data_IF_004323569006
#
_entry.id   IF_004323569006
#
_cell.length_a   1.000
_cell.length_b   1.000
_cell.length_c   1.000
_cell.angle_alpha   90.00
_cell.angle_beta   90.00
_cell.angle_gamma   90.00
#
_symmetry.space_group_name_H-M   'P 1'
#
loop_
_entity.id
_entity.type
_entity.pdbx_description
1 polymer ?
#
# COMPACT_ATOMS: atom_id res chain seq x y z
N UNK A 1 16.19 -16.03 16.04
CA UNK A 1 16.41 -17.46 16.47
C UNK A 1 15.11 -17.12 17.49
N UNK A 2 15.55 -16.49 18.62
CA UNK A 2 14.73 -16.62 19.94
C UNK A 2 13.34 -16.60 19.84
N UNK A 3 12.91 -15.73 18.91
CA UNK A 3 11.33 -15.35 18.57
C UNK A 3 10.63 -16.42 18.23
N UNK A 4 11.53 -17.17 16.80
CA UNK A 4 11.32 -18.27 16.63
C UNK A 4 10.70 -19.65 17.33
N UNK A 5 11.70 -19.66 18.63
CA UNK A 5 11.48 -21.10 19.40
C UNK A 5 10.75 -20.83 20.31
N UNK A 6 10.88 -19.24 20.69
CA UNK A 6 9.41 -18.70 21.90
C UNK A 6 8.07 -19.03 21.26
N UNK A 7 7.77 -18.57 20.26
CA UNK A 7 7.00 -18.92 18.87
C UNK A 7 6.45 -20.79 18.89
N UNK A 8 7.33 -21.79 18.96
CA UNK A 8 7.64 -22.96 18.65
C UNK A 8 6.97 -23.29 19.86
N UNK A 9 7.50 -23.03 21.10
CA UNK A 9 7.25 -23.45 22.66
C UNK A 9 5.42 -23.28 22.79
N UNK A 10 5.23 -22.00 22.55
CA UNK A 10 3.97 -21.35 22.27
C UNK A 10 2.74 -22.48 21.77
N UNK A 11 3.34 -22.58 20.36
CA UNK A 11 2.82 -23.32 19.40
C UNK A 11 2.38 -24.92 19.97
N UNK A 12 3.16 -25.70 20.69
CA UNK A 12 3.18 -26.83 21.08
C UNK A 12 2.44 -26.51 22.39
N UNK A 13 2.83 -26.06 23.33
CA UNK A 13 2.85 -25.82 24.73
C UNK A 13 0.67 -25.07 24.79
N UNK A 14 -0.02 -24.71 23.67
CA UNK A 14 -1.11 -24.34 23.88
C UNK A 14 -2.14 -24.19 22.21
N UNK A 15 -2.84 -25.06 23.18
CA UNK A 15 -3.79 -25.53 21.64
C UNK A 15 -5.13 -24.52 21.58
N UNK A 16 -4.70 -23.36 22.19
CA UNK A 16 -5.69 -22.02 21.79
C UNK A 16 -5.16 -21.23 20.81
N UNK A 17 -3.79 -21.14 20.95
CA UNK A 17 -2.69 -20.17 19.89
C UNK A 17 -2.98 -20.35 18.58
N UNK A 18 -3.65 -19.33 18.08
CA UNK A 18 -3.91 -18.95 16.55
C UNK A 18 -4.69 -20.34 15.95
N UNK A 19 -5.24 -20.92 16.71
CA UNK A 19 -5.92 -22.05 16.08
C UNK A 19 -7.49 -21.54 15.67
N UNK A 20 -7.61 -20.69 14.53
CA UNK A 20 -8.04 -20.23 13.76
C UNK A 20 -8.41 -20.74 12.21
N UNK A 21 -7.29 -21.57 12.02
CA UNK A 21 -7.58 -21.73 10.61
C UNK A 21 -8.14 -23.14 10.14
N UNK A 22 -8.36 -23.22 9.27
CA UNK A 22 -9.24 -24.78 8.37
C UNK A 22 -8.06 -24.89 7.79
N UNK A 23 -7.64 -26.15 8.09
CA UNK A 23 -6.43 -27.03 7.36
C UNK A 23 -7.41 -28.31 6.85
N UNK A 24 -6.46 -29.02 5.72
CA UNK A 24 -6.78 -29.74 5.27
C UNK A 24 -6.93 -31.15 5.89
N UNK A 25 -6.33 -30.90 6.98
CA UNK A 25 -6.57 -31.90 8.07
C UNK A 25 -7.79 -32.00 8.89
N UNK A 26 -8.68 -30.52 8.93
CA UNK A 26 -9.57 -30.46 9.61
C UNK A 26 -11.05 -30.43 8.79
N UNK A 27 -10.19 -30.75 7.28
CA UNK A 27 -11.56 -31.38 6.60
C UNK A 27 -12.09 -32.58 6.42
N UNK A 28 -10.35 -33.28 6.55
CA UNK A 28 -10.08 -35.27 6.83
C UNK A 28 -10.72 -35.53 7.99
N UNK A 29 -10.75 -34.45 9.21
CA UNK A 29 -11.13 -35.08 10.65
C UNK A 29 -12.80 -34.79 10.25
N UNK A 30 -13.57 -33.83 10.06
CA UNK A 30 -15.02 -33.16 9.97
C UNK A 30 -15.48 -34.59 9.02
N UNK A 31 -14.74 -34.88 7.78
CA UNK A 31 -15.47 -35.97 7.07
C UNK A 31 -15.46 -36.97 7.69
N UNK A 32 -14.21 -37.83 8.14
CA UNK A 32 -14.56 -38.98 9.15
C UNK A 32 -15.25 -38.92 10.34
N UNK A 33 -15.80 -37.70 11.27
CA UNK A 33 -16.89 -37.46 11.90
C UNK A 33 -17.83 -37.95 11.21
N UNK A 34 -18.19 -36.80 10.04
CA UNK A 34 -19.64 -37.44 9.77
C UNK A 34 -20.05 -38.35 8.81
N UNK A 35 -18.80 -39.45 8.88
CA UNK A 35 -18.65 -40.73 8.05
C UNK A 35 -19.21 -41.75 9.46
N UNK A 36 -18.94 -41.14 10.40
CA UNK A 36 -19.16 -42.01 12.00
C UNK A 36 -20.23 -41.47 12.46
N UNK A 37 -21.89 -40.95 12.36
CA UNK A 37 -22.33 -40.44 11.80
C UNK A 37 -22.54 -39.38 13.06
N UNK A 38 -21.39 -38.94 13.66
CA UNK A 38 -21.26 -37.84 14.65
C UNK A 38 -22.16 -35.78 13.83
N UNK A 39 -21.97 -34.79 14.86
CA UNK A 39 -22.06 -33.89 14.26
C UNK A 39 -20.71 -33.05 13.54
N UNK A 40 -21.17 -33.14 12.31
CA UNK A 40 -20.40 -31.86 11.48
C UNK A 40 -20.26 -30.42 11.15
N UNK A 41 -19.13 -29.72 10.91
CA UNK A 41 -19.17 -28.65 11.25
C UNK A 41 -19.05 -28.17 9.78
N UNK A 42 -19.00 -28.98 8.77
CA UNK A 42 -18.54 -28.33 7.29
C UNK A 42 -20.57 -28.36 6.60
N UNK A 43 -21.38 -27.26 6.21
CA UNK A 43 -20.60 -26.31 5.39
C UNK A 43 -20.37 -24.91 6.82
N UNK A 44 -19.66 -23.83 6.28
CA UNK A 44 -19.63 -22.96 7.25
C UNK A 44 -20.23 -21.71 6.82
N UNK A 45 -20.86 -21.58 7.70
CA UNK A 45 -21.67 -20.09 7.54
C UNK A 45 -20.56 -18.69 7.08
N UNK A 46 -21.53 -18.08 6.54
CA UNK A 46 -20.56 -17.13 5.75
C UNK A 46 -20.27 -15.77 6.95
N UNK A 47 -20.72 -15.98 7.90
CA UNK A 47 -20.14 -15.36 9.46
C UNK A 47 -19.10 -16.30 9.98
N UNK A 48 -19.16 -17.34 9.95
CA UNK A 48 -17.87 -18.32 10.46
C UNK A 48 -17.06 -18.84 9.35
N UNK A 49 -17.35 -18.31 8.26
CA UNK A 49 -16.30 -18.56 7.48
C UNK A 49 -15.15 -16.79 7.09
N UNK A 50 -15.56 -16.03 8.16
CA UNK A 50 -15.23 -15.07 7.65
C UNK A 50 -13.86 -14.49 9.28
N UNK A 51 -14.46 -15.40 9.85
CA UNK A 51 -13.79 -16.28 11.79
C UNK A 51 -13.03 -17.23 11.45
N UNK A 52 -13.04 -17.78 10.63
CA UNK A 52 -12.00 -19.06 10.41
C UNK A 52 -11.71 -19.28 8.93
N UNK A 53 -10.38 -18.93 8.43
CA UNK A 53 -9.70 -18.90 7.20
C UNK A 53 -9.59 -20.04 6.62
N UNK A 54 -9.70 -20.65 6.08
CA UNK A 54 -9.41 -21.80 5.27
C UNK A 54 -8.30 -21.64 4.74
N UNK A 55 -7.07 -23.08 4.56
CA UNK A 55 -5.52 -22.70 4.11
C UNK A 55 -5.66 -24.15 3.53
N UNK A 56 -5.02 -23.73 2.05
CA UNK A 56 -3.97 -22.53 1.50
C UNK A 56 -5.26 -22.18 1.03
N UNK A 57 -5.33 -20.95 1.45
CA UNK A 57 -5.79 -19.81 0.69
C UNK A 57 -4.76 -18.63 0.07
N UNK A 58 -4.51 -18.59 -1.56
CA UNK A 58 -4.02 -17.58 -1.92
C UNK A 58 -4.19 -16.46 -1.34
N UNK A 59 -5.62 -15.92 -0.99
CA UNK A 59 -6.28 -14.55 -0.75
C UNK A 59 -5.51 -14.42 0.75
N UNK A 60 -5.10 -12.98 0.90
CA UNK A 60 -4.82 -11.98 1.77
C UNK A 60 -5.90 -12.02 2.79
N UNK A 61 -5.77 -12.46 4.37
CA UNK A 61 -6.33 -12.37 5.20
C UNK A 61 -6.84 -11.07 5.58
N UNK A 62 -8.21 -10.50 5.43
CA UNK A 62 -8.42 -9.05 5.79
C UNK A 62 -7.41 -8.65 7.11
N UNK A 63 -7.73 -9.50 8.15
CA UNK A 63 -6.26 -9.14 9.27
C UNK A 63 -5.08 -8.86 8.97
N UNK A 64 -4.85 -10.03 8.00
CA UNK A 64 -3.26 -10.18 7.32
C UNK A 64 -3.01 -8.85 7.05
N UNK A 65 -4.08 -8.24 6.11
CA UNK A 65 -3.99 -7.04 5.00
C UNK A 65 -3.79 -5.43 5.77
N UNK A 66 -4.47 -5.85 7.05
CA UNK A 66 -4.35 -4.35 7.81
C UNK A 66 -2.63 -4.55 8.55
N UNK A 67 -2.59 -5.66 9.02
CA UNK A 67 -1.07 -5.61 9.32
C UNK A 67 0.34 -5.41 7.98
N UNK A 68 0.12 -5.74 6.63
CA UNK A 68 0.50 -5.46 6.16
C UNK A 68 0.31 -4.27 5.19
N UNK A 69 -0.85 -3.44 5.39
CA UNK A 69 -0.88 -2.19 5.43
C UNK A 69 0.05 -1.48 6.37
N UNK A 70 0.06 -1.67 7.18
CA UNK A 70 0.82 -1.19 8.64
C UNK A 70 2.20 -1.09 8.05
N UNK A 71 2.84 -2.55 7.51
CA UNK A 71 3.90 -2.41 6.82
C UNK A 71 4.55 -1.64 5.30
N UNK A 72 3.30 -1.27 4.55
CA UNK A 72 3.29 -0.66 3.41
C UNK A 72 3.44 0.79 3.90
N UNK A 73 2.83 1.34 4.57
CA UNK A 73 2.57 2.83 5.08
C UNK A 73 4.33 3.58 4.56
N UNK A 74 5.06 3.31 5.68
CA UNK A 74 6.41 3.22 5.10
C UNK A 74 7.12 3.44 3.78
N UNK A 75 7.13 2.94 2.86
CA UNK A 75 6.80 2.47 1.69
C UNK A 75 6.32 3.58 0.56
N UNK A 76 4.67 3.83 0.85
CA UNK A 76 3.89 4.98 0.40
C UNK A 76 4.32 5.86 0.51
N UNK A 77 4.77 6.38 1.56
CA UNK A 77 4.93 8.10 2.33
C UNK A 77 6.46 8.11 1.68
N UNK A 78 7.38 7.20 1.58
CA UNK A 78 9.04 7.43 0.77
C UNK A 78 8.60 7.80 -0.87
N UNK A 79 7.65 6.74 -1.53
CA UNK A 79 7.55 7.31 -2.57
C UNK A 79 6.73 8.37 -3.02
N UNK A 80 5.91 8.67 -2.03
CA UNK A 80 5.24 10.18 -2.37
C UNK A 80 6.01 11.48 -2.13
N UNK A 81 7.06 11.36 -1.18
CA UNK A 81 8.43 11.96 -1.11
C UNK A 81 9.07 12.12 -2.45
N UNK A 82 9.46 10.55 -2.79
CA UNK A 82 10.43 10.35 -4.24
C UNK A 82 9.37 11.07 -5.21
N UNK A 83 8.19 11.16 -5.61
CA UNK A 83 7.27 11.77 -6.61
C UNK A 83 7.51 13.24 -6.60
N UNK A 84 7.57 13.91 -4.93
CA UNK A 84 7.82 15.36 -5.39
C UNK A 84 9.06 15.69 -5.59
N UNK A 85 10.31 15.17 -4.55
CA UNK A 85 11.45 15.38 -5.44
C UNK A 85 11.38 15.55 -7.09
N UNK A 86 11.05 14.55 -7.53
CA UNK A 86 11.34 14.67 -9.31
C UNK A 86 10.58 15.53 -9.88
N UNK A 87 9.24 15.59 -8.93
CA UNK A 87 8.35 16.94 -9.64
C UNK A 87 8.96 18.12 -9.61
N UNK A 88 9.70 18.88 -8.45
CA UNK A 88 10.38 19.74 -7.96
C UNK A 88 11.58 19.56 -9.32
N UNK A 89 12.58 19.12 -9.44
CA UNK A 89 13.51 18.73 -10.51
C UNK A 89 12.66 19.05 -11.62
N UNK A 90 11.68 18.48 -11.86
CA UNK A 90 10.52 18.51 -13.07
C UNK A 90 10.79 20.32 -13.28
N UNK A 91 10.11 21.06 -12.43
CA UNK A 91 9.71 22.37 -12.40
C UNK A 91 11.22 23.46 -12.66
N UNK A 92 11.79 22.65 -11.73
CA UNK A 92 13.34 23.41 -12.18
C UNK A 92 13.94 23.46 -13.55
N UNK A 93 13.94 21.76 -13.76
CA UNK A 93 13.92 21.89 -15.79
C UNK A 93 13.57 22.98 -16.46
N UNK A 94 11.85 23.07 -16.05
CA UNK A 94 11.04 23.68 -16.75
C UNK A 94 11.57 25.58 -16.49
N UNK A 95 11.77 25.60 -15.51
CA UNK A 95 12.31 27.30 -15.68
C UNK A 95 13.77 27.22 -16.21
N UNK A 96 14.71 26.42 -15.58
CA UNK A 96 15.51 26.96 -16.86
C UNK A 96 15.33 26.59 -18.24
N UNK A 97 14.56 25.62 -18.47
CA UNK A 97 14.14 25.80 -20.68
C UNK A 97 13.25 27.27 -20.34
N UNK A 98 12.63 27.76 -19.47
CA UNK A 98 12.06 28.83 -19.78
C UNK A 98 12.90 30.63 -19.72
N UNK A 99 13.85 30.47 -19.23
CA UNK A 99 15.07 31.36 -19.01
C UNK A 99 15.65 31.25 -20.25
N UNK A 100 16.33 30.32 -20.52
CA UNK A 100 16.93 29.85 -21.66
C UNK A 100 16.12 30.39 -22.80
N UNK A 101 14.97 30.29 -22.98
CA UNK A 101 14.22 30.43 -24.20
C UNK A 101 13.95 32.19 -24.33
N UNK A 102 13.86 32.79 -22.96
CA UNK A 102 14.00 34.51 -22.96
C UNK A 102 15.31 35.14 -23.13
N UNK A 103 16.25 34.39 -22.90
CA UNK A 103 17.51 34.43 -23.18
C UNK A 103 18.03 34.35 -24.54
N UNK A 104 17.57 33.27 -25.75
CA UNK A 104 17.61 33.39 -26.98
C UNK A 104 16.90 34.70 -27.30
N UNK A 105 15.32 34.91 -26.98
CA UNK A 105 14.67 36.05 -27.61
C UNK A 105 15.55 37.49 -27.17
N UNK A 106 16.35 37.59 -26.50
CA UNK A 106 16.53 38.84 -26.22
C UNK A 106 16.99 39.80 -27.90
N UNK A 107 16.95 40.39 -28.68
CA UNK A 107 17.22 40.93 -29.60
C UNK A 107 18.76 41.48 -29.43
N UNK A 108 19.50 41.37 -30.91
CA UNK A 108 21.03 41.40 -30.99
C UNK A 108 21.40 42.72 -30.74
N UNK A 109 21.92 43.40 -29.96
CA UNK A 109 22.18 44.79 -29.96
C UNK A 109 22.99 45.55 -31.27
N UNK A 110 22.65 46.22 -32.15
CA UNK A 110 22.93 46.97 -32.97
C UNK A 110 24.09 47.90 -32.75
N UNK A 111 25.17 47.65 -32.67
CA UNK A 111 26.47 48.92 -32.28
C UNK A 111 26.80 49.25 -33.84
N UNK A 112 26.38 50.36 -34.52
CA UNK A 112 26.52 50.91 -35.56
C UNK A 112 28.38 51.53 -35.13
N UNK A 113 28.74 50.92 -36.40
CA UNK A 113 30.10 50.94 -35.94
C UNK A 113 30.90 51.82 -37.47
N UNK A 114 30.95 52.71 -37.17
CA UNK A 114 30.90 54.61 -37.99
C UNK A 114 32.37 54.35 -38.66
N UNK A 115 33.10 53.27 -39.34
CA UNK A 115 34.92 53.08 -39.59
C UNK A 115 34.91 54.32 -40.52
N UNK A 116 35.77 55.26 -40.20
CA UNK A 116 36.31 56.42 -40.79
C UNK A 116 37.98 55.90 -41.64
N UNK A 117 37.40 55.08 -42.59
CA UNK A 117 38.55 54.51 -43.34
C UNK A 117 39.45 55.72 -44.44
N UNK A 118 40.66 55.99 -44.04
CA UNK A 118 41.74 56.64 -45.32
C UNK A 118 41.93 55.38 -45.68
N UNK A 119 41.48 55.34 -47.32
CA UNK A 119 42.26 54.57 -48.26
C UNK A 119 43.31 55.81 -49.02
N UNK A 120 44.58 55.95 -48.43
CA UNK A 120 45.59 56.57 -49.03
C UNK A 120 45.79 55.80 -50.49
N UNK A 121 45.81 56.16 -51.48
CA UNK A 121 45.47 55.56 -52.61
C UNK A 121 47.19 55.66 -53.14
N UNK A 122 48.29 55.69 -52.89
CA UNK A 122 49.63 56.05 -53.37
C UNK A 122 49.81 55.13 -55.22
N UNK A 123 49.33 55.95 -55.77
CA UNK A 123 49.40 55.42 -57.52
C UNK A 123 50.82 56.30 -57.60
N UNK A 124 51.35 55.61 -57.90
CA UNK A 124 52.82 56.35 -58.74
C UNK A 124 52.11 57.20 -59.99
N UNK A 125 52.90 58.54 -59.28
CA UNK A 125 52.51 59.76 -60.91
C UNK A 125 51.48 59.88 -61.51
N UNK A 126 51.65 61.47 -61.00
CA UNK A 126 50.28 61.81 -62.12
C UNK A 126 48.92 61.59 -61.81
N UNK A 127 48.68 62.93 -61.43
CA UNK A 127 46.76 63.72 -61.15
C UNK A 127 46.48 63.80 -59.82
N UNK A 128 46.36 64.43 -58.88
CA UNK A 128 45.68 64.93 -57.70
C UNK A 128 44.47 64.61 -57.99
N UNK A 129 43.31 64.25 -57.45
CA UNK A 129 41.84 64.37 -57.83
C UNK A 129 41.53 64.07 -56.31
N UNK A 130 40.39 64.96 -55.85
CA UNK A 130 39.84 65.22 -55.00
C UNK A 130 39.44 64.04 -54.42
N UNK A 131 39.71 63.47 -53.03
CA UNK A 131 39.02 62.54 -52.43
C UNK A 131 37.79 62.65 -52.32
N UNK A 132 36.76 61.35 -52.69
CA UNK A 132 35.09 61.51 -52.41
C UNK A 132 35.34 60.55 -51.03
N UNK A 133 34.64 61.33 -49.87
CA UNK A 133 34.71 60.04 -48.46
C UNK A 133 33.29 59.38 -48.98
N UNK A 134 33.67 57.91 -48.94
CA UNK A 134 32.16 57.05 -48.88
C UNK A 134 32.35 56.65 -47.75
N UNK A 135 31.11 57.13 -46.70
CA UNK A 135 30.75 56.62 -45.66
C UNK A 135 30.48 55.25 -45.94
N UNK A 136 30.45 54.51 -45.11
CA UNK A 136 29.89 53.13 -45.36
C UNK A 136 29.08 52.52 -44.26
N UNK A 137 27.91 52.59 -44.05
CA UNK A 137 27.75 51.80 -42.93
C UNK A 137 27.64 50.46 -42.80
N UNK A 138 28.68 49.72 -42.06
CA UNK A 138 28.61 48.35 -41.67
C UNK A 138 27.87 48.03 -40.51
N UNK A 139 26.72 47.29 -40.51
CA UNK A 139 25.64 46.79 -39.10
C UNK A 139 26.01 45.71 -39.47
N UNK A 140 27.19 45.50 -38.06
CA UNK A 140 27.22 43.80 -37.51
C UNK A 140 26.06 43.50 -36.51
N UNK A 141 25.35 42.22 -36.37
CA UNK A 141 24.51 41.84 -35.61
C UNK A 141 25.37 40.87 -34.25
N UNK A 142 26.33 41.21 -33.03
CA UNK A 142 26.28 40.38 -32.20
C UNK A 142 25.14 39.90 -31.09
N UNK A 143 24.88 38.98 -30.99
CA UNK A 143 24.66 38.62 -30.07
C UNK A 143 24.83 38.60 -29.03
N UNK A 144 24.23 39.35 -27.39
CA UNK A 144 24.14 39.87 -27.02
C UNK A 144 24.87 38.84 -25.60
N UNK A 145 24.93 36.82 -26.04
CA UNK A 145 25.22 36.38 -25.10
C UNK A 145 26.02 35.18 -25.64
N UNK A 146 27.11 34.99 -25.60
CA UNK A 146 27.70 33.59 -26.51
C UNK A 146 26.94 32.05 -26.27
N UNK A 147 26.78 31.08 -27.37
CA UNK A 147 25.98 30.00 -26.98
C UNK A 147 26.48 29.39 -26.02
N UNK A 148 27.78 29.54 -25.99
CA UNK A 148 28.21 28.08 -25.09
C UNK A 148 28.14 29.12 -23.30
N UNK A 149 27.68 30.07 -23.49
CA UNK A 149 27.20 30.30 -21.76
C UNK A 149 25.79 29.85 -21.65
N UNK A 150 24.84 29.18 -22.46
CA UNK A 150 23.50 28.87 -21.96
C UNK A 150 23.29 27.50 -21.55
N UNK A 151 22.87 27.93 -19.91
CA UNK A 151 22.91 26.50 -19.47
C UNK A 151 22.12 24.95 -20.11
N UNK A 152 22.70 23.82 -19.95
CA UNK A 152 22.25 23.07 -20.48
C UNK A 152 21.95 22.17 -19.34
N UNK A 153 20.41 21.96 -19.67
CA UNK A 153 19.74 20.65 -18.35
C UNK A 153 20.16 19.44 -18.58
N UNK A 154 20.75 18.98 -18.26
CA UNK A 154 20.92 17.28 -18.07
C UNK A 154 20.12 17.12 -17.13
N UNK A 155 19.28 16.24 -17.65
CA UNK A 155 18.37 15.32 -16.78
C UNK A 155 18.48 14.28 -16.44
N UNK A 156 19.78 13.90 -15.46
CA UNK A 156 19.86 12.84 -14.91
C UNK A 156 18.94 11.46 -14.20
N UNK A 157 17.44 12.12 -14.15
CA UNK A 157 16.64 11.34 -13.27
C UNK A 157 16.68 9.78 -13.96
N UNK A 158 16.88 9.79 -15.48
CA UNK A 158 17.05 7.77 -15.82
C UNK A 158 17.95 7.27 -14.71
N UNK A 159 19.10 7.88 -14.01
CA UNK A 159 20.11 7.08 -13.46
C UNK A 159 19.86 6.88 -12.22
N UNK A 160 19.10 7.58 -11.28
CA UNK A 160 18.53 7.58 -9.95
C UNK A 160 16.78 6.66 -9.93
N UNK A 161 15.97 6.96 -11.08
CA UNK A 161 14.90 6.25 -10.80
C UNK A 161 15.14 4.55 -10.93
N UNK A 162 15.88 4.04 -12.05
CA UNK A 162 15.94 2.78 -12.41
C UNK A 162 16.06 2.25 -10.56
N UNK A 163 17.41 2.62 -9.99
CA UNK A 163 17.77 1.76 -9.13
C UNK A 163 16.77 1.79 -7.95
N UNK A 164 16.34 2.89 -7.46
CA UNK A 164 15.02 3.16 -7.06
C UNK A 164 13.52 2.63 -6.97
N UNK A 165 13.09 2.07 -8.59
CA UNK A 165 12.51 1.02 -8.66
C UNK A 165 12.29 -0.04 -8.32
N UNK A 166 13.90 -0.87 -8.72
CA UNK A 166 14.16 -1.66 -8.39
C UNK A 166 14.22 -2.18 -7.19
N UNK A 167 14.59 -1.34 -5.76
CA UNK A 167 14.41 -1.23 -4.51
C UNK A 167 13.05 -1.73 -3.93
N UNK A 168 12.42 -0.74 -5.01
CA UNK A 168 11.05 -0.69 -4.18
C UNK A 168 10.45 -2.08 -4.86
N UNK A 169 10.56 -2.55 -5.99
CA UNK A 169 9.98 -4.46 -6.32
C UNK A 169 10.42 -5.43 -5.15
N UNK A 170 11.65 -5.04 -5.26
CA UNK A 170 12.36 -6.01 -4.48
C UNK A 170 11.26 -6.13 -2.92
N UNK A 171 11.26 -4.66 -2.21
CA UNK A 171 10.28 -4.56 -1.08
C UNK A 171 9.19 -4.82 -1.20
N UNK A 172 8.32 -4.82 -2.22
CA UNK A 172 6.96 -5.22 -2.55
C UNK A 172 6.76 -6.80 -2.49
N UNK A 173 7.68 -7.39 -3.12
CA UNK A 173 8.28 -8.99 -3.35
C UNK A 173 8.19 -9.39 -1.84
N UNK A 174 9.71 -8.80 -1.15
CA UNK A 174 9.61 -9.19 0.30
C UNK A 174 8.39 -9.27 1.15
N UNK A 175 7.72 -8.05 1.05
CA UNK A 175 6.66 -8.14 1.91
C UNK A 175 5.18 -9.22 1.28
N UNK A 176 5.25 -9.16 -0.09
CA UNK A 176 4.23 -10.19 -0.24
C UNK A 176 4.72 -11.98 0.20
N UNK A 177 5.89 -11.74 0.02
CA UNK A 177 6.97 -13.17 0.56
C UNK A 177 6.77 -13.32 2.25
N UNK A 178 6.66 -12.45 2.75
CA UNK A 178 6.45 -12.40 4.38
C UNK A 178 5.30 -13.21 4.99
N UNK A 179 4.52 -12.59 4.06
CA UNK A 179 2.92 -13.11 4.55
C UNK A 179 2.88 -14.45 4.24
N UNK A 180 3.00 -15.14 2.68
CA UNK A 180 3.00 -16.60 2.75
C UNK A 180 3.89 -17.43 3.97
N UNK A 181 5.28 -16.74 3.86
CA UNK A 181 6.18 -17.49 5.36
C UNK A 181 5.25 -17.75 6.18
N UNK A 182 3.83 -16.83 6.95
CA UNK A 182 3.46 -16.90 7.99
C UNK A 182 2.78 -18.45 7.69
N UNK A 183 2.00 -18.57 6.85
CA UNK A 183 0.97 -19.32 6.60
C UNK A 183 1.70 -20.63 5.91
N UNK A 184 2.93 -20.74 5.20
CA UNK A 184 3.69 -21.77 4.79
C UNK A 184 4.44 -22.17 6.36
N UNK A 185 4.93 -21.41 7.08
CA UNK A 185 5.08 -21.73 8.75
C UNK A 185 4.40 -22.64 9.56
N UNK A 186 2.91 -22.39 9.19
CA UNK A 186 1.91 -22.82 10.07
C UNK A 186 1.70 -24.17 9.19
N UNK A 187 1.25 -23.92 7.99
CA UNK A 187 1.42 -25.52 7.30
C UNK A 187 2.98 -26.64 7.38
N UNK A 188 4.04 -26.08 7.52
CA UNK A 188 5.28 -26.78 7.70
C UNK A 188 5.23 -27.68 8.83
N UNK A 189 5.22 -26.70 10.10
CA UNK A 189 4.73 -26.53 11.76
C UNK A 189 3.57 -27.71 11.98
N UNK A 190 2.63 -27.51 10.97
CA UNK A 190 1.34 -29.20 11.11
C UNK A 190 1.38 -30.21 10.70
N UNK A 191 2.66 -30.23 9.51
CA UNK A 191 3.04 -31.38 8.95
C UNK A 191 4.27 -31.85 9.89
N UNK A 192 5.42 -30.96 10.00
CA UNK A 192 6.23 -31.79 10.93
C UNK A 192 5.80 -32.36 12.36
N UNK A 193 4.47 -31.66 13.32
CA UNK A 193 4.19 -31.76 14.31
C UNK A 193 2.66 -32.43 14.49
N UNK A 194 2.46 -33.62 13.95
CA UNK A 194 1.17 -34.54 13.19
C UNK A 194 0.13 -34.38 14.59
N UNK A 195 1.32 -34.91 15.50
CA UNK A 195 0.07 -35.48 17.01
C UNK A 195 -0.72 -33.98 17.68
N UNK A 196 0.09 -33.05 17.77
CA UNK A 196 -0.62 -32.07 18.00
C UNK A 196 -1.43 -31.04 17.15
N UNK A 197 -0.94 -31.33 16.10
CA UNK A 197 -2.05 -30.79 14.99
C UNK A 197 -3.19 -31.35 14.94
N UNK A 198 -3.40 -32.89 15.05
CA UNK A 198 -4.76 -33.12 15.27
C UNK A 198 -5.38 -33.17 16.50
N UNK A 199 -5.20 -33.18 17.39
CA UNK A 199 -5.80 -32.44 18.78
C UNK A 199 -6.19 -31.06 18.83
N UNK A 200 -5.51 -30.65 17.96
CA UNK A 200 -5.83 -28.75 17.95
C UNK A 200 -6.65 -28.88 16.96
N UNK A 201 -7.38 -29.96 16.11
CA UNK A 201 -8.04 -29.88 15.13
C UNK A 201 -9.31 -31.07 15.63
N UNK A 202 -9.46 -31.04 16.70
CA UNK A 202 -10.43 -31.79 17.67
C UNK A 202 -10.58 -30.77 18.61
N UNK A 203 -10.00 -29.72 18.99
CA UNK A 203 -10.50 -29.08 20.27
C UNK A 203 -11.08 -28.22 18.81
N UNK A 204 -10.20 -27.33 17.68
CA UNK A 204 -11.14 -26.40 17.23
C UNK A 204 -13.13 -27.03 16.46
N UNK A 205 -12.85 -28.41 16.12
CA UNK A 205 -13.96 -28.49 15.87
C UNK A 205 -15.31 -28.82 17.24
N UNK A 206 -14.80 -29.36 18.38
CA UNK A 206 -15.79 -29.28 19.75
C UNK A 206 -16.24 -27.72 19.40
N UNK A 207 -14.71 -26.75 19.53
CA UNK A 207 -14.99 -24.98 19.96
C UNK A 207 -16.05 -24.75 18.91
N UNK A 208 -16.09 -25.18 17.76
CA UNK A 208 -16.98 -24.52 16.88
C UNK A 208 -18.57 -24.88 17.03
N UNK A 209 -18.52 -26.43 17.18
CA UNK A 209 -19.88 -27.31 17.80
C UNK A 209 -20.58 -26.34 18.97
N UNK A 210 -19.25 -26.10 19.53
CA UNK A 210 -20.43 -25.73 21.31
C UNK A 210 -20.69 -24.14 20.92
N UNK A 211 -20.00 -23.52 19.78
CA UNK A 211 -20.53 -21.92 19.46
C UNK A 211 -21.64 -21.91 19.08
N UNK A 212 -22.09 -22.83 18.12
CA UNK A 212 -23.38 -22.87 17.42
C UNK A 212 -24.30 -23.63 18.50
N UNK A 213 -24.23 -24.70 18.96
CA UNK A 213 -25.19 -24.88 19.90
C UNK A 213 -25.84 -23.25 20.96
N UNK A 214 -24.89 -23.06 21.25
CA UNK A 214 -24.81 -21.65 22.05
C UNK A 214 -25.85 -21.12 21.34
N UNK A 215 -25.19 -20.20 20.20
CA UNK A 215 -26.13 -19.18 19.45
C UNK A 215 -27.63 -19.53 19.66
N UNK A 216 -27.65 -20.96 19.29
CA UNK A 216 -28.86 -21.46 18.85
C UNK A 216 -29.96 -21.38 20.25
N UNK A 217 -29.03 -22.15 21.18
CA UNK A 217 -29.91 -21.55 22.81
C UNK A 217 -30.08 -19.74 23.35
N UNK A 218 -29.65 -18.96 22.41
CA UNK A 218 -29.37 -17.74 22.66
C UNK A 218 -30.95 -17.38 21.78
N UNK A 219 -30.58 -17.99 20.57
CA UNK A 219 -31.71 -17.67 19.13
C UNK A 219 -33.35 -18.00 20.13
N UNK A 220 -33.34 -19.38 21.09
CA UNK A 220 -34.55 -20.01 20.89
C UNK A 220 -35.10 -19.14 22.46
N UNK A 221 -34.06 -18.70 22.97
CA UNK A 221 -34.54 -17.57 24.48
C UNK A 221 -34.71 -16.66 23.87
N UNK A 222 -34.32 -15.93 22.47
CA UNK A 222 -34.75 -14.68 21.99
C UNK A 222 -36.89 -14.99 21.73
N UNK A 223 -36.87 -15.62 20.96
CA UNK A 223 -38.04 -16.40 20.46
C UNK A 223 -39.02 -16.59 21.81
N UNK A 224 -38.64 -17.50 22.91
CA UNK A 224 -39.16 -17.60 24.29
C UNK A 224 -39.71 -16.43 24.43
N UNK A 225 -39.17 -15.51 24.84
CA UNK A 225 -39.20 -14.34 25.82
C UNK A 225 -40.29 -12.89 24.59
N UNK A 226 -40.36 -13.38 23.26
CA UNK A 226 -40.97 -12.48 22.34
C UNK A 226 -42.34 -13.10 22.19
N UNK A 227 -42.16 -14.47 22.61
CA UNK A 227 -43.77 -15.14 22.44
C UNK A 227 -44.34 -14.73 23.92
N UNK A 228 -43.56 -14.95 25.01
CA UNK A 228 -43.92 -14.62 26.35
C UNK A 228 -44.55 -13.39 26.42
N UNK A 229 -43.75 -12.07 25.73
CA UNK A 229 -44.37 -10.50 25.71
C UNK A 229 -45.34 -10.62 24.80
N UNK A 230 -45.47 -11.50 23.82
CA UNK A 230 -46.76 -11.56 23.00
C UNK A 230 -47.83 -12.14 23.83
N UNK A 231 -47.74 -12.67 24.47
CA UNK A 231 -48.96 -13.87 25.18
C UNK A 231 -49.13 -12.71 26.40
N UNK A 232 -48.28 -11.86 27.21
CA UNK A 232 -48.77 -11.02 28.03
C UNK A 232 -49.39 -9.76 27.66
N UNK A 233 -49.28 -9.74 26.11
CA UNK A 233 -49.47 -8.15 25.40
C UNK A 233 -51.28 -8.53 25.45
N UNK A 234 -51.61 -9.75 24.75
CA UNK A 234 -52.59 -10.47 24.77
C UNK A 234 -53.39 -11.23 25.44
N UNK A 235 -53.40 -11.25 26.39
CA UNK A 235 -53.72 -11.23 28.18
C UNK A 235 -53.18 -11.07 28.93
N UNK A 236 -53.84 -9.73 29.38
CA UNK A 236 -52.98 -9.01 30.29
C UNK A 236 -53.44 -9.19 31.93
N UNK A 237 -55.07 -9.95 31.67
CA UNK A 237 -55.60 -10.29 33.10
C UNK A 237 -55.12 -12.02 33.91
N UNK A 238 -54.28 -12.71 32.70
CA UNK A 238 -53.40 -13.73 33.13
C UNK A 238 -52.60 -13.59 34.01
N UNK A 239 -51.68 -12.31 33.72
CA UNK A 239 -50.28 -11.57 34.01
C UNK A 239 -50.16 -11.06 34.99
N UNK A 240 -51.09 -11.12 36.37
CA UNK A 240 -51.41 -9.80 37.64
C UNK A 240 -49.89 -9.86 38.16
N UNK A 241 -48.77 -8.67 38.35
CA UNK A 241 -47.69 -9.11 38.74
C UNK A 241 -48.14 -9.08 40.26
N UNK A 242 -48.00 -9.98 41.02
CA UNK A 242 -47.89 -9.83 42.39
C UNK A 242 -47.02 -8.79 42.64
N UNK A 243 -47.37 -7.88 43.22
CA UNK A 243 -46.38 -6.40 43.67
C UNK A 243 -46.20 -7.01 44.90
N UNK A 244 -44.91 -7.81 45.57
CA UNK A 244 -44.88 -7.87 47.12
C UNK A 244 -44.83 -6.77 47.54
N UNK A 245 -46.35 -6.51 48.31
CA UNK A 245 -46.01 -5.44 49.47
C UNK A 245 -44.91 -5.87 50.74
N UNK A 246 -43.98 -5.61 50.48
CA UNK A 246 -43.22 -6.14 52.05
C UNK A 246 -43.61 -5.09 52.86
N UNK A 247 -44.07 -5.28 53.88
CA UNK A 247 -45.19 -4.73 55.26
C UNK A 247 -43.79 -4.38 55.86
N UNK A 248 -42.58 -3.10 56.01
CA UNK A 248 -41.91 -3.76 56.96
C UNK A 248 -42.77 -3.48 58.87
N UNK A 249 -41.96 -4.51 59.38
CA UNK A 249 -42.36 -4.89 60.38
C UNK A 249 -41.30 -4.97 61.14
N UNK A 250 -40.86 -4.13 61.95
CA UNK A 250 -39.85 -3.89 62.81
C UNK A 250 -38.25 -4.41 62.99
#
# INVERSE_FOLDING_TARGET
>A
MLFTALYLRRYYSNRKFQNTFITSKFIQYDKKQKAEGKPHVLPLTKKEAKRYTAIPSLGLTIKEGKIMLKFYIPLLTNLLLWVLFIGIDALLYWFILVIRKHLEELEPFHVPLVMNAREDIFVLDIIHVSGRYKKGDFSFSVALFEKECLPEPSLLLYQSVIPLAVILVILVILGLLSSKLMQLKLLVSSEFYGDNADERVEYLHAKILRSRSKTKFYELRHLLKTLWKKKSFWFPVFFHHQKDDTVHLF
#
